data_IF_124435736447
#
_entry.id   IF_124435736447
#
_cell.length_a   1.000
_cell.length_b   1.000
_cell.length_c   1.000
_cell.angle_alpha   90.00
_cell.angle_beta   90.00
_cell.angle_gamma   90.00
#
_symmetry.space_group_name_H-M   'P 1'
#
loop_
_entity.id
_entity.type
_entity.pdbx_description
1 polymer ?
#
# COMPACT_ATOMS: atom_id res chain seq x y z
N UNK A 1 6.12 -0.63 13.83
CA UNK A 1 6.58 0.58 13.29
C UNK A 1 5.09 1.62 12.55
N UNK A 2 5.47 3.00 12.27
CA UNK A 2 3.97 3.85 11.48
C UNK A 2 5.05 4.22 10.10
N UNK A 3 3.95 3.44 9.35
CA UNK A 3 4.59 3.89 7.76
C UNK A 3 3.73 5.05 7.47
N UNK A 4 4.36 5.69 6.34
CA UNK A 4 3.43 7.07 5.66
C UNK A 4 3.39 6.66 4.16
N UNK A 5 2.01 6.29 3.57
CA UNK A 5 1.65 6.09 2.50
C UNK A 5 1.00 7.40 1.79
N UNK A 6 1.14 7.91 0.31
CA UNK A 6 0.43 8.74 0.03
C UNK A 6 -0.66 7.89 -1.14
N UNK A 7 -1.79 8.15 -0.88
CA UNK A 7 -3.34 7.78 -1.46
C UNK A 7 -3.03 8.28 -3.33
N UNK A 8 -2.79 7.74 -4.27
CA UNK A 8 -2.59 8.39 -5.51
C UNK A 8 -3.98 8.50 -5.75
N UNK A 9 -5.11 8.07 -5.50
CA UNK A 9 -6.43 7.64 -6.11
C UNK A 9 -7.27 9.12 -5.66
N UNK A 10 -6.88 9.10 -3.96
CA UNK A 10 -7.88 10.27 -3.36
C UNK A 10 -6.85 11.69 -2.68
N UNK A 11 -5.28 11.64 -3.18
CA UNK A 11 -4.47 12.86 -3.16
C UNK A 11 -4.34 12.79 -1.58
N UNK A 12 -4.66 12.02 -1.00
CA UNK A 12 -4.57 11.80 0.48
C UNK A 12 -3.15 11.51 0.95
N UNK A 13 -2.52 11.58 2.09
CA UNK A 13 -1.29 10.88 3.09
C UNK A 13 -2.65 9.96 3.61
N UNK A 14 -1.78 8.57 4.25
CA UNK A 14 -2.45 7.45 5.14
C UNK A 14 -1.16 7.29 5.89
N UNK A 15 -1.67 7.10 7.45
CA UNK A 15 -0.95 6.65 8.51
C UNK A 15 -1.29 5.26 8.74
N UNK A 16 -0.18 4.47 9.20
CA UNK A 16 -0.58 2.82 9.41
C UNK A 16 0.29 2.31 10.52
N UNK A 17 0.16 1.89 11.69
CA UNK A 17 0.90 0.76 12.63
C UNK A 17 0.68 -0.54 11.69
N UNK A 18 1.97 -0.91 11.81
CA UNK A 18 1.91 -2.34 11.21
C UNK A 18 3.53 -2.80 11.33
N UNK A 19 3.70 -3.85 11.61
CA UNK A 19 4.96 -4.83 12.11
C UNK A 19 5.58 -4.54 10.39
N UNK A 20 7.04 -3.86 11.03
CA UNK A 20 8.02 -3.44 10.27
C UNK A 20 8.64 -4.77 9.11
N UNK A 21 8.43 -5.77 10.02
CA UNK A 21 8.93 -7.60 8.97
C UNK A 21 8.17 -7.66 8.29
N UNK A 22 6.34 -7.29 8.24
CA UNK A 22 5.29 -8.07 7.83
C UNK A 22 5.48 -7.77 6.35
N UNK A 23 5.14 -8.30 5.05
CA UNK A 23 4.95 -8.34 3.79
C UNK A 23 3.95 -6.91 3.10
N UNK A 24 4.36 -6.39 2.10
CA UNK A 24 3.22 -5.58 1.62
C UNK A 24 1.62 -5.98 1.48
N UNK A 25 1.77 -7.05 1.33
CA UNK A 25 -0.04 -8.07 1.60
C UNK A 25 -0.59 -7.77 2.51
N UNK A 26 0.30 -7.91 3.79
CA UNK A 26 -0.30 -7.51 5.25
C UNK A 26 -0.80 -5.99 5.53
N UNK A 27 0.10 -5.06 5.04
CA UNK A 27 -0.35 -3.96 4.57
C UNK A 27 -1.16 -3.53 3.69
N UNK A 28 -1.79 -4.34 2.64
CA UNK A 28 -2.84 -4.35 1.96
C UNK A 28 -4.27 -4.48 2.80
N UNK A 29 -4.11 -5.62 3.82
CA UNK A 29 -5.11 -5.61 4.70
C UNK A 29 -4.79 -5.21 5.67
N UNK A 30 -4.31 -4.56 5.89
CA UNK A 30 -4.24 -3.46 7.27
C UNK A 30 -4.85 -2.37 6.33
N UNK A 31 -5.24 -1.55 5.34
CA UNK A 31 -5.75 -0.73 5.21
C UNK A 31 -7.15 -1.53 4.37
N UNK A 32 -7.39 -2.25 4.43
CA UNK A 32 -8.95 -2.80 3.92
C UNK A 32 -9.72 -2.74 5.50
N UNK A 33 -9.00 -3.10 6.68
CA UNK A 33 -9.62 -3.11 7.81
C UNK A 33 -10.20 -2.09 8.30
N UNK A 34 -8.76 -1.07 7.61
CA UNK A 34 -9.19 0.38 8.04
C UNK A 34 -10.36 1.39 7.12
N UNK A 35 -10.46 0.55 6.45
CA UNK A 35 -11.57 1.05 5.26
C UNK A 35 -10.97 2.16 4.29
N UNK A 36 -9.64 1.93 4.44
CA UNK A 36 -8.66 2.98 3.20
C UNK A 36 -8.87 2.10 2.24
N UNK A 37 -8.94 1.22 2.01
CA UNK A 37 -9.39 0.16 0.39
C UNK A 37 -10.31 -0.44 1.19
N UNK A 38 -11.22 -0.62 -0.41
CA UNK A 38 -12.86 -1.56 -0.15
C UNK A 38 -12.45 -2.36 -0.29
N UNK A 39 -13.55 -3.70 0.29
CA UNK A 39 -13.33 -4.94 0.31
C UNK A 39 -13.44 -5.79 -1.51
N UNK A 40 -13.50 -5.18 -2.22
CA UNK A 40 -13.78 -5.66 -3.42
C UNK A 40 -12.39 -4.84 -4.04
N UNK A 41 -11.61 -3.84 -3.65
CA UNK A 41 -10.43 -3.50 -3.95
C UNK A 41 -8.87 -4.14 -3.39
N UNK A 42 -7.98 -4.12 -4.54
CA UNK A 42 -6.64 -4.79 -3.60
C UNK A 42 -5.54 -3.27 -4.06
N UNK A 43 -4.40 -3.00 -3.81
CA UNK A 43 -3.76 -2.37 -4.22
C UNK A 43 -2.11 -2.12 -4.71
N UNK A 44 -1.79 -1.86 -5.23
CA UNK A 44 -0.22 -1.93 -5.84
C UNK A 44 0.59 -1.12 -4.67
N UNK A 45 1.61 -1.43 -4.08
CA UNK A 45 2.35 -0.37 -3.19
C UNK A 45 3.81 -0.24 -3.55
N UNK A 46 3.97 0.42 -3.68
CA UNK A 46 5.68 0.99 -3.76
C UNK A 46 5.94 2.56 -4.09
N UNK A 47 6.76 3.08 -4.96
CA UNK A 47 7.50 4.29 -4.94
C UNK A 47 6.63 4.89 -6.25
N UNK A 48 5.85 6.19 -6.05
CA UNK A 48 5.31 6.99 -7.05
C UNK A 48 6.49 7.08 -8.82
N UNK A 49 6.07 6.81 -10.06
CA UNK A 49 6.75 7.52 -10.97
C UNK A 49 6.17 8.77 -11.21
N UNK A 50 5.43 8.68 -11.26
CA UNK A 50 4.08 10.42 -11.00
C UNK A 50 2.89 10.02 -10.60
N UNK A 51 2.15 10.85 -10.87
CA UNK A 51 0.71 10.81 -10.29
C UNK A 51 -0.43 9.96 -10.68
N UNK A 52 -0.10 8.88 -11.24
CA UNK A 52 -0.75 8.33 -11.68
C UNK A 52 -0.39 6.17 -11.78
N UNK A 53 0.97 6.40 -11.65
CA UNK A 53 2.30 5.22 -12.31
C UNK A 53 2.80 4.92 -10.48
N UNK A 54 2.91 3.43 -10.18
CA UNK A 54 3.46 2.97 -8.77
C UNK A 54 4.71 2.47 -9.79
N UNK A 55 6.04 2.00 -9.65
CA UNK A 55 7.07 1.29 -9.92
C UNK A 55 6.34 -0.15 -8.50
N UNK A 56 6.46 -0.89 -8.49
CA UNK A 56 6.64 -1.99 -7.67
C UNK A 56 8.28 -2.16 -6.89
N UNK A 57 8.22 -2.41 -5.72
CA UNK A 57 9.65 -2.07 -5.42
C UNK A 57 9.94 -3.94 -4.75
N UNK A 58 10.65 -4.90 -5.31
CA UNK A 58 10.70 -5.95 -5.10
C UNK A 58 11.33 -6.06 -3.70
N UNK A 59 10.91 -5.72 -2.55
CA UNK A 59 11.19 -6.11 -0.90
C UNK A 59 10.65 -7.15 -0.43
N UNK A 60 11.45 -7.62 0.47
CA UNK A 60 11.24 -8.88 1.39
C UNK A 60 9.64 -8.64 2.27
N UNK A 61 10.06 -6.91 2.81
CA UNK A 61 9.12 -6.56 4.05
C UNK A 61 9.19 -4.71 3.72
N UNK A 62 8.38 -4.67 4.62
CA UNK A 62 7.90 -2.90 4.83
C UNK A 62 9.26 -2.18 5.60
N UNK A 63 10.06 -2.55 6.39
CA UNK A 63 11.27 -2.19 6.65
C UNK A 63 11.88 -1.83 5.48
N UNK A 64 12.04 -2.91 4.25
CA UNK A 64 13.30 -2.66 3.36
C UNK A 64 12.94 -1.96 2.36
N UNK A 65 11.00 -1.74 2.02
CA UNK A 65 10.36 -0.91 1.63
C UNK A 65 10.90 0.65 2.04
N UNK A 66 10.59 0.89 3.38
CA UNK A 66 10.78 2.36 3.70
C UNK A 66 12.10 2.72 3.84
N UNK A 67 13.35 1.83 3.54
CA UNK A 67 14.33 1.90 4.14
C UNK A 67 14.66 2.38 2.06
N UNK A 68 14.44 1.64 1.42
CA UNK A 68 14.64 2.36 -0.47
C UNK A 68 14.07 3.62 -0.46
N UNK A 69 13.10 3.45 0.08
CA UNK A 69 11.99 5.20 0.05
C UNK A 69 13.00 6.44 0.63
N UNK A 70 13.30 6.24 1.24
CA UNK A 70 14.47 7.58 2.28
C UNK A 70 15.59 7.42 1.93
N UNK A 71 15.90 5.85 0.74
CA UNK A 71 17.70 6.26 -0.12
C UNK A 71 17.49 7.31 -1.08
N UNK A 72 16.10 6.73 -1.62
CA UNK A 72 15.74 7.27 -2.94
C UNK A 72 14.85 8.84 -2.91
N UNK A 73 14.90 9.11 -1.63
CA UNK A 73 14.14 10.57 -1.29
C UNK A 73 12.67 11.00 -1.71
N UNK A 74 12.21 9.79 -2.02
CA UNK A 74 10.35 9.50 -1.84
C UNK A 74 9.66 8.93 -1.23
N UNK A 75 8.82 8.93 -1.45
CA UNK A 75 7.58 8.71 -0.63
C UNK A 75 7.07 7.11 -0.67
N UNK A 76 6.53 6.50 0.20
CA UNK A 76 5.59 5.40 -0.72
C UNK A 76 4.23 5.24 -0.84
N UNK A 77 4.10 5.16 -2.23
CA UNK A 77 2.73 5.42 -2.60
C UNK A 77 1.92 4.03 -2.91
N UNK A 78 0.38 4.62 -2.72
CA UNK A 78 -0.51 3.12 -3.49
C UNK A 78 -1.47 3.71 -3.91
N UNK A 79 -2.22 2.75 -5.01
CA UNK A 79 -3.26 2.81 -6.25
C UNK A 79 -3.93 2.01 -5.92
N UNK A 80 -5.34 2.22 -5.79
CA UNK A 80 -6.53 0.67 -6.04
C UNK A 80 -7.00 0.62 -7.49
N UNK A 81 -6.87 -0.87 -7.01
CA UNK A 81 -7.07 -1.64 -8.62
C UNK A 81 -8.66 -2.44 -7.70
N UNK A 82 -9.92 -2.52 -8.70
CA UNK A 82 -10.55 -3.20 -8.85
C UNK A 82 -10.56 -5.08 -8.56
N UNK A 83 -10.89 -5.60 -7.65
CA UNK A 83 -11.17 -7.06 -7.93
C UNK A 83 -12.19 -7.34 -8.73
N UNK A 84 -12.17 -8.14 -10.16
CA UNK A 84 -13.08 -8.62 -10.54
C UNK A 84 -13.26 -10.30 -10.63
N UNK A 85 -15.06 -10.10 -9.96
CA UNK A 85 -15.25 -11.61 -9.57
C UNK A 85 -15.13 -11.56 -7.90
N UNK A 86 -14.85 -10.66 -7.38
CA UNK A 86 -14.56 -10.87 -5.52
C UNK A 86 -16.07 -11.27 -5.33
N UNK A 87 -16.57 -12.06 -4.86
CA UNK A 87 -17.79 -13.06 -4.03
C UNK A 87 -16.88 -12.78 -2.75
N UNK A 88 -17.81 -12.01 -1.69
CA UNK A 88 -17.35 -12.29 -0.71
C UNK A 88 -17.33 -13.86 -0.20
N UNK A 89 -16.51 -14.66 0.52
CA UNK A 89 -17.12 -16.05 1.51
C UNK A 89 -18.10 -15.28 2.31
N UNK A 90 -18.99 -15.98 2.21
CA UNK A 90 -20.39 -15.71 3.28
C UNK A 90 -19.54 -16.48 4.57
N UNK A 91 -19.90 -15.59 5.48
CA UNK A 91 -19.41 -16.12 7.06
C UNK A 91 -20.15 -17.56 7.44
#
# INVERSE_FOLDING_TARGET
MQIRLFDLDNKREVVVDVDGKAHVTDLIQRLRELGVIRRDETAIIGIPLDERRIAYVPTVNLEQLAAYANQRKTIIAFRRFPIHGYTPNKP
#
